data_IF_300682960590
#
_entry.id   IF_300682960590
#
_cell.length_a   1.000
_cell.length_b   1.000
_cell.length_c   1.000
_cell.angle_alpha   90.00
_cell.angle_beta   90.00
_cell.angle_gamma   90.00
#
_symmetry.space_group_name_H-M   'P 1'
#
loop_
_entity.id
_entity.type
_entity.pdbx_description
1 polymer ?
#
# COMPACT_ATOMS: atom_id res chain seq x y z
N UNK A 1 15.44 15.40 -10.75
CA UNK A 1 13.83 14.92 -10.76
C UNK A 1 13.89 14.61 -8.94
N UNK A 2 12.87 15.40 -8.64
CA UNK A 2 12.42 15.41 -7.29
C UNK A 2 11.84 13.89 -6.75
N UNK A 3 12.13 13.66 -5.37
CA UNK A 3 11.95 12.15 -5.19
C UNK A 3 9.98 12.02 -5.35
N UNK A 4 9.10 13.09 -5.12
CA UNK A 4 8.27 12.60 -5.25
C UNK A 4 7.56 12.45 -6.81
N UNK A 5 8.29 12.92 -7.51
CA UNK A 5 7.82 13.45 -9.13
C UNK A 5 8.99 11.45 -9.95
N UNK A 6 9.89 11.06 -8.80
CA UNK A 6 9.58 9.75 -8.79
C UNK A 6 8.67 9.02 -9.02
N UNK A 7 8.71 8.90 -7.38
CA UNK A 7 7.45 8.14 -7.27
C UNK A 7 6.14 8.20 -8.05
N UNK A 8 5.50 9.30 -8.25
CA UNK A 8 4.61 9.41 -9.53
C UNK A 8 4.78 8.78 -11.05
N UNK A 9 5.80 9.35 -11.45
CA UNK A 9 6.11 8.45 -12.86
C UNK A 9 6.19 7.10 -12.30
N UNK A 10 6.96 5.96 -11.43
CA UNK A 10 7.04 4.96 -11.62
C UNK A 10 5.68 4.65 -11.35
N UNK A 11 4.20 4.63 -10.75
CA UNK A 11 3.61 3.94 -10.77
C UNK A 11 2.55 4.44 -11.67
N UNK A 12 3.10 5.47 -12.14
CA UNK A 12 2.39 5.48 -13.98
C UNK A 12 2.95 5.22 -15.09
N UNK A 13 4.06 4.44 -14.49
CA UNK A 13 4.44 3.66 -15.80
C UNK A 13 3.60 3.12 -16.73
N UNK A 14 3.19 3.53 -17.99
CA UNK A 14 2.63 2.54 -19.14
C UNK A 14 2.37 1.08 -19.30
N UNK A 15 3.89 0.98 -19.11
CA UNK A 15 3.91 -0.64 -19.24
C UNK A 15 3.17 -1.80 -18.77
N UNK A 16 3.15 -1.01 -16.83
CA UNK A 16 2.73 -1.58 -16.12
C UNK A 16 1.04 -1.50 -15.65
N UNK A 17 0.31 0.29 -16.39
CA UNK A 17 -0.95 0.38 -16.35
C UNK A 17 -1.72 0.27 -17.64
N UNK A 18 -1.06 -1.07 -18.58
CA UNK A 18 -1.86 -0.93 -19.48
C UNK A 18 -2.23 0.04 -20.88
N UNK A 19 -0.69 0.74 -20.85
CA UNK A 19 -0.85 2.01 -21.59
C UNK A 19 -1.44 3.10 -20.77
N UNK A 20 -1.60 3.12 -19.59
CA UNK A 20 -2.51 4.39 -18.52
C UNK A 20 -4.01 4.17 -18.62
N UNK A 21 -4.65 3.16 -19.32
CA UNK A 21 -5.98 2.99 -19.11
C UNK A 21 -6.06 2.74 -17.62
N UNK A 22 -5.80 1.80 -16.47
CA UNK A 22 -5.65 2.16 -15.25
C UNK A 22 -5.12 2.87 -14.31
N UNK A 23 -5.13 4.26 -14.82
CA UNK A 23 -4.73 5.59 -13.86
C UNK A 23 -5.86 6.35 -13.90
N UNK A 24 -6.36 6.94 -12.59
CA UNK A 24 -7.27 7.73 -12.12
C UNK A 24 -6.23 8.80 -10.98
N UNK A 25 -7.25 9.81 -11.18
CA UNK A 25 -6.47 11.10 -9.82
C UNK A 25 -7.71 11.80 -9.45
N UNK A 26 -7.80 12.36 -8.10
CA UNK A 26 -8.82 13.32 -7.43
C UNK A 26 -7.88 14.59 -7.18
N UNK A 27 -8.74 15.70 -7.27
CA UNK A 27 -8.06 16.94 -6.92
C UNK A 27 -6.73 17.13 -7.62
N UNK A 28 -6.45 16.67 -8.61
CA UNK A 28 -5.35 17.36 -9.29
C UNK A 28 -5.46 16.84 -10.84
N UNK A 29 -4.62 17.07 -11.79
CA UNK A 29 -4.25 15.83 -12.72
C UNK A 29 -2.94 15.30 -12.53
N UNK A 30 -3.29 13.77 -12.91
CA UNK A 30 -2.03 12.63 -12.52
C UNK A 30 -0.93 13.16 -13.66
N UNK A 31 -1.07 13.60 -14.87
CA UNK A 31 0.21 14.28 -15.61
C UNK A 31 0.72 15.41 -14.80
N UNK A 32 0.34 16.44 -14.11
CA UNK A 32 0.79 17.49 -13.36
C UNK A 32 0.87 17.46 -11.29
N UNK A 33 0.64 16.33 -11.26
CA UNK A 33 0.26 15.84 -9.75
C UNK A 33 1.67 16.36 -8.53
N UNK A 34 2.51 16.26 -9.50
CA UNK A 34 3.67 16.59 -8.79
C UNK A 34 4.63 18.16 -8.31
N UNK A 35 3.57 18.52 -9.42
CA UNK A 35 3.59 20.12 -9.10
C UNK A 35 2.67 20.67 -8.39
N UNK A 36 1.43 20.16 -8.49
CA UNK A 36 0.11 20.50 -8.02
C UNK A 36 0.40 19.98 -6.57
N UNK A 37 0.53 18.99 -5.96
CA UNK A 37 1.20 18.92 -4.41
C UNK A 37 2.13 19.64 -4.32
N UNK A 38 3.11 19.75 -5.09
CA UNK A 38 4.31 20.75 -4.15
C UNK A 38 3.89 22.15 -3.65
N UNK A 39 2.87 22.80 -4.57
CA UNK A 39 2.40 23.63 -4.70
C UNK A 39 1.14 23.80 -3.58
N UNK A 40 0.48 22.71 -3.21
CA UNK A 40 -0.04 22.58 -1.62
C UNK A 40 0.58 22.57 -0.39
N UNK A 41 1.48 21.58 -0.89
CA UNK A 41 2.43 21.38 0.38
C UNK A 41 3.37 23.03 0.93
N UNK A 42 3.72 23.99 -0.12
CA UNK A 42 4.23 25.26 -0.10
C UNK A 42 3.10 26.40 0.86
N UNK A 43 2.12 25.73 1.07
CA UNK A 43 1.01 26.46 1.20
C UNK A 43 0.38 25.90 3.01
N UNK A 44 1.20 24.49 3.28
CA UNK A 44 0.51 23.74 4.61
C UNK A 44 0.95 24.82 5.07
N UNK A 45 0.05 25.09 6.87
CA UNK A 45 0.63 25.42 7.66
C UNK A 45 1.64 25.32 8.40
N UNK A 46 1.86 23.92 8.37
CA UNK A 46 2.89 22.64 9.35
C UNK A 46 4.01 22.47 8.23
N UNK A 47 5.47 22.78 8.27
CA UNK A 47 6.44 22.13 7.65
C UNK A 47 6.35 20.78 8.08
N UNK A 48 6.90 19.50 7.01
CA UNK A 48 7.34 18.87 7.38
C UNK A 48 7.85 18.13 6.45
N UNK A 49 8.64 16.60 6.40
CA UNK A 49 9.40 16.25 5.23
C UNK A 49 8.57 15.18 4.47
N UNK A 50 7.74 14.89 4.78
CA UNK A 50 6.55 14.26 3.90
C UNK A 50 5.73 15.00 3.36
N UNK A 51 6.36 14.52 1.88
CA UNK A 51 5.58 15.14 0.82
C UNK A 51 4.07 14.50 -0.18
N UNK A 52 4.21 13.23 0.36
CA UNK A 52 3.40 12.26 -0.08
C UNK A 52 3.12 11.13 0.58
N UNK A 53 1.97 9.90 1.25
CA UNK A 53 1.77 8.89 1.22
C UNK A 53 1.46 7.98 0.07
N UNK A 54 1.91 6.57 0.40
CA UNK A 54 1.68 6.12 -0.54
C UNK A 54 0.67 4.61 -0.12
N UNK A 55 -0.14 4.40 -0.55
CA UNK A 55 -0.93 2.83 0.06
C UNK A 55 -0.61 2.19 -1.31
N UNK A 56 -0.64 0.42 -0.69
CA UNK A 56 -0.41 -0.35 -1.80
C UNK A 56 -1.00 -1.64 -1.36
N UNK A 57 -2.33 -1.94 -2.32
CA UNK A 57 -2.89 -2.75 -2.00
C UNK A 57 -3.18 -3.83 -2.97
N UNK A 58 -3.15 -4.88 -2.82
CA UNK A 58 -2.68 -6.02 -3.49
C UNK A 58 -3.65 -6.93 -3.38
N UNK A 59 -3.86 -7.79 -4.62
CA UNK A 59 -5.28 -9.01 -4.21
C UNK A 59 -4.40 -10.15 -4.31
N UNK A 60 -5.34 -11.29 -4.25
CA UNK A 60 -4.59 -12.68 -4.87
C UNK A 60 -4.80 -12.84 -6.04
N UNK A 61 -3.59 -13.49 -6.85
CA UNK A 61 -3.38 -13.78 -8.48
C UNK A 61 -4.84 -14.63 -8.82
N UNK A 62 -5.74 -14.10 -9.69
CA UNK A 62 -6.49 -14.71 -10.24
C UNK A 62 -8.23 -14.30 -9.93
N UNK A 63 -8.41 -13.53 -8.41
CA UNK A 63 -9.40 -13.79 -7.89
C UNK A 63 -10.23 -12.31 -8.33
N UNK A 64 -9.69 -11.61 -9.07
CA UNK A 64 -10.24 -9.94 -9.23
C UNK A 64 -10.07 -10.04 -11.13
N UNK A 65 -10.31 -8.81 -12.03
CA UNK A 65 -10.10 -8.23 -12.70
C UNK A 65 -9.24 -7.36 -12.45
N UNK A 66 -8.94 -6.48 -13.37
CA UNK A 66 -8.14 -5.15 -13.18
C UNK A 66 -9.13 -3.78 -13.01
N UNK A 67 -10.24 -3.73 -13.94
CA UNK A 67 -11.40 -3.20 -13.71
C UNK A 67 -12.24 -2.81 -11.92
N UNK A 68 -12.35 -3.55 -11.78
CA UNK A 68 -13.03 -4.29 -10.49
C UNK A 68 -12.12 -4.28 -9.39
N UNK A 69 -10.09 -4.40 -9.59
CA UNK A 69 -8.94 -3.99 -8.54
C UNK A 69 -9.21 -2.53 -8.65
N UNK A 70 -9.23 -1.77 -9.88
CA UNK A 70 -9.02 -0.51 -9.66
C UNK A 70 -10.23 0.58 -9.55
N UNK A 71 -11.50 -0.30 -9.73
CA UNK A 71 -12.81 0.58 -8.78
C UNK A 71 -12.78 0.29 -7.35
N UNK A 72 -11.78 -0.92 -6.81
CA UNK A 72 -12.21 -0.81 -5.10
C UNK A 72 -10.97 0.00 -5.03
N UNK A 73 -10.04 0.07 -5.79
CA UNK A 73 -8.64 1.29 -5.07
C UNK A 73 -9.14 2.26 -4.87
N UNK A 74 -10.39 3.00 -5.83
CA UNK A 74 -10.70 4.26 -5.97
C UNK A 74 -11.75 4.34 -4.79
N UNK A 75 -12.56 3.22 -4.45
CA UNK A 75 -13.49 3.53 -3.31
C UNK A 75 -13.11 3.45 -2.22
N UNK A 76 -11.52 2.87 -1.94
CA UNK A 76 -10.69 2.65 -0.67
C UNK A 76 -10.23 4.65 -0.33
N UNK A 77 -10.15 4.89 -1.76
CA UNK A 77 -9.44 6.02 -1.51
C UNK A 77 -10.37 7.08 -1.19
N UNK A 78 -11.18 7.29 -1.83
CA UNK A 78 -12.70 7.98 -1.39
C UNK A 78 -12.83 8.04 0.01
N UNK A 79 -13.04 6.72 0.40
CA UNK A 79 -13.20 6.91 1.87
C UNK A 79 -12.35 6.99 2.99
N UNK A 80 -11.40 6.68 2.85
CA UNK A 80 -9.77 7.04 3.31
C UNK A 80 -9.56 8.45 3.31
N UNK A 81 -9.53 9.02 2.13
CA UNK A 81 -9.22 10.40 1.55
C UNK A 81 -10.41 11.70 2.28
N UNK A 82 -11.65 10.86 2.06
CA UNK A 82 -12.76 11.98 2.01
C UNK A 82 -13.13 13.03 1.29
N UNK A 83 -12.36 12.90 0.06
CA UNK A 83 -12.15 14.19 -0.56
C UNK A 83 -11.31 15.38 -0.26
N UNK A 84 -10.32 15.06 0.72
CA UNK A 84 -9.51 16.33 1.25
C UNK A 84 -8.05 16.17 0.91
N UNK A 85 -7.78 15.25 0.23
CA UNK A 85 -6.67 14.85 -0.02
C UNK A 85 -6.53 14.92 -2.32
N UNK A 86 -5.85 15.64 -2.51
CA UNK A 86 -5.25 15.00 -3.83
C UNK A 86 -4.58 13.22 -3.98
N UNK A 87 -4.82 12.60 -5.11
CA UNK A 87 -4.53 11.17 -5.16
C UNK A 87 -4.10 11.08 -6.65
N UNK A 88 -3.50 9.91 -7.05
CA UNK A 88 -3.05 9.40 -8.12
C UNK A 88 -3.58 7.54 -7.67
N UNK A 89 -4.50 7.65 -8.46
CA UNK A 89 -4.35 5.88 -8.26
C UNK A 89 -3.95 5.00 -9.55
N UNK A 90 -3.51 4.35 -9.64
CA UNK A 90 -2.97 3.41 -10.40
C UNK A 90 -2.36 1.91 -10.25
N UNK A 91 -3.47 1.35 -11.21
CA UNK A 91 -3.64 -0.42 -11.50
C UNK A 91 -2.65 -1.40 -11.83
N UNK A 92 -1.54 -1.64 -11.26
CA UNK A 92 -0.46 -2.12 -11.97
C UNK A 92 -0.81 -4.10 -12.16
N UNK A 93 -0.47 -4.55 -13.26
CA UNK A 93 -0.96 -5.69 -14.41
C UNK A 93 0.29 -6.68 -14.68
N UNK A 94 1.83 -6.32 -14.41
CA UNK A 94 2.82 -6.71 -14.83
C UNK A 94 3.35 -8.05 -13.51
N UNK A 95 2.84 -7.89 -12.93
CA UNK A 95 3.43 -9.11 -12.12
C UNK A 95 2.36 -10.76 -11.72
N UNK A 96 1.82 -10.72 -12.57
CA UNK A 96 0.83 -12.00 -12.14
C UNK A 96 -0.04 -12.05 -11.17
N UNK A 97 -0.47 -10.71 -10.41
CA UNK A 97 -1.54 -10.18 -9.37
C UNK A 97 -1.48 -8.78 -9.39
N UNK A 98 -2.51 -8.58 -9.55
CA UNK A 98 -3.18 -7.24 -9.55
C UNK A 98 -2.93 -6.19 -8.27
N UNK A 99 -2.29 -5.08 -8.49
CA UNK A 99 -2.05 -4.72 -6.78
C UNK A 99 -2.05 -2.61 -7.41
N UNK A 100 -3.19 -2.12 -6.37
CA UNK A 100 -2.86 -0.38 -6.90
C UNK A 100 -1.99 0.38 -6.12
N UNK A 101 -2.05 1.35 -6.41
CA UNK A 101 -1.23 2.10 -5.92
C UNK A 101 -1.71 3.65 -5.98
N UNK A 102 -2.05 4.07 -4.40
CA UNK A 102 -2.64 5.40 -4.18
C UNK A 102 -1.67 6.12 -3.85
N UNK A 103 -1.19 7.25 -4.38
CA UNK A 103 -0.52 8.37 -4.02
C UNK A 103 -1.03 9.52 -3.71
N UNK A 104 -0.96 9.57 -2.72
CA UNK A 104 -2.08 11.03 -2.03
C UNK A 104 -0.93 12.18 -1.01
N UNK A 105 -1.42 13.23 -1.29
CA UNK A 105 -0.23 14.32 -1.30
C UNK A 105 -0.37 14.74 0.59
N UNK A 106 0.43 14.57 1.30
CA UNK A 106 0.40 14.71 2.90
C UNK A 106 0.03 15.94 3.15
N UNK A 107 -0.90 16.83 2.82
CA UNK A 107 -1.24 17.80 3.24
C UNK A 107 -2.66 18.31 2.56
N UNK A 108 -3.88 18.15 3.30
CA UNK A 108 -5.59 18.32 2.61
C UNK A 108 -5.44 19.83 1.66
N UNK A 109 -6.42 19.84 0.97
CA UNK A 109 -6.78 20.69 -0.03
C UNK A 109 -8.22 21.91 0.79
N UNK A 110 -8.59 21.45 1.84
CA UNK A 110 -9.65 22.03 2.25
C UNK A 110 -9.14 23.03 3.42
N UNK A 111 -8.04 22.56 4.13
CA UNK A 111 -7.02 23.04 5.89
C UNK A 111 -6.07 23.20 5.48
N UNK A 112 -5.33 23.27 4.66
CA UNK A 112 -3.98 23.12 4.85
C UNK A 112 -3.20 21.96 5.33
N UNK A 113 -3.76 21.43 6.22
CA UNK A 113 -3.11 20.40 7.01
C UNK A 113 -2.57 19.20 7.01
N UNK A 114 -1.46 18.79 7.36
CA UNK A 114 -0.82 17.48 7.59
C UNK A 114 -1.89 16.36 7.60
N UNK A 115 -1.57 15.05 6.67
CA UNK A 115 -2.39 14.09 7.44
C UNK A 115 -1.54 13.56 8.49
N UNK A 116 -2.44 12.87 9.36
CA UNK A 116 -1.94 11.66 10.55
C UNK A 116 -2.15 10.61 10.57
N UNK A 117 -0.46 10.14 9.81
CA UNK A 117 -0.32 9.16 9.74
C UNK A 117 -0.25 8.34 11.28
N UNK A 118 -0.75 7.22 12.21
CA UNK A 118 -0.62 7.04 12.99
C UNK A 118 -1.60 5.55 13.24
N UNK A 119 -1.60 4.52 14.17
CA UNK A 119 -1.96 3.28 14.66
C UNK A 119 -4.22 3.49 14.06
N UNK A 120 -4.24 4.36 14.47
CA UNK A 120 -5.48 4.62 14.14
C UNK A 120 -5.91 4.69 12.82
N UNK A 121 -5.27 5.28 11.73
CA UNK A 121 -5.63 5.62 10.50
C UNK A 121 -5.46 4.59 9.35
N UNK A 122 -3.97 3.37 10.04
CA UNK A 122 -3.61 2.50 9.36
C UNK A 122 -4.66 1.46 10.09
N UNK A 123 -5.16 1.33 11.21
CA UNK A 123 -6.43 0.09 11.57
C UNK A 123 -7.66 0.60 10.66
N UNK A 124 -7.87 2.13 10.61
CA UNK A 124 -9.13 2.72 9.72
C UNK A 124 -8.63 1.85 8.25
N UNK A 125 -7.96 2.37 7.43
CA UNK A 125 -7.49 1.76 6.35
C UNK A 125 -7.49 0.48 6.17
N UNK A 126 -7.27 -0.40 7.00
CA UNK A 126 -7.26 -1.78 6.89
C UNK A 126 -8.97 -2.07 6.83
N UNK A 127 -9.39 -1.20 7.91
CA UNK A 127 -10.78 -2.19 8.24
C UNK A 127 -12.26 -2.50 6.70
N UNK A 128 -11.25 -0.97 5.97
CA UNK A 128 -12.00 -0.24 5.32
C UNK A 128 -11.82 -0.89 3.93
N UNK A 129 -10.29 -1.34 4.08
CA UNK A 129 -9.95 -2.21 2.79
C UNK A 129 -10.65 -3.73 2.80
N UNK A 130 -10.51 -4.22 3.78
CA UNK A 130 -11.30 -5.97 4.43
C UNK A 130 -12.54 -5.52 4.11
N UNK A 131 -13.49 -4.58 4.23
CA UNK A 131 -15.00 -4.50 4.12
C UNK A 131 -14.64 -4.23 2.55
N UNK A 132 -14.20 -3.63 1.87
CA UNK A 132 -14.91 -3.43 0.12
C UNK A 132 -13.96 -4.90 -0.17
N UNK A 133 -12.88 -5.45 -0.02
CA UNK A 133 -12.99 -6.65 -0.79
C UNK A 133 -13.97 -7.64 -0.23
N UNK A 134 -14.08 -7.55 1.09
CA UNK A 134 -15.39 -8.68 1.24
C UNK A 134 -16.82 -8.89 0.40
N UNK A 135 -17.02 -7.73 0.53
CA UNK A 135 -18.65 -6.83 -0.62
C UNK A 135 -18.40 -6.97 -2.03
N UNK A 136 -17.03 -7.39 -2.24
CA UNK A 136 -16.79 -7.59 -3.57
C UNK A 136 -16.33 -9.20 -4.23
N UNK A 137 -16.76 -9.79 -3.17
CA UNK A 137 -16.59 -11.40 -2.96
C UNK A 137 -15.06 -11.89 -3.00
N UNK A 138 -13.95 -10.92 -2.99
CA UNK A 138 -12.64 -10.87 -2.36
C UNK A 138 -12.20 -11.17 -1.08
N UNK A 139 -11.06 -12.45 -1.36
CA UNK A 139 -10.01 -13.03 -0.12
C UNK A 139 -9.77 -12.08 0.80
N UNK A 140 -9.46 -11.58 2.22
CA UNK A 140 -8.82 -10.67 2.95
C UNK A 140 -7.84 -11.78 3.61
N UNK A 141 -6.75 -10.74 3.80
CA UNK A 141 -5.65 -11.55 4.97
C UNK A 141 -6.13 -11.52 5.97
N UNK A 142 -6.04 -12.65 6.77
CA UNK A 142 -6.53 -13.24 8.17
C UNK A 142 -5.03 -12.96 8.91
N UNK A 143 -5.04 -12.04 9.70
CA UNK A 143 -3.46 -12.28 10.71
C UNK A 143 -3.33 -13.27 11.13
N UNK A 144 -2.10 -13.54 11.23
CA UNK A 144 -1.58 -14.75 11.31
C UNK A 144 -1.22 -14.71 12.91
N UNK A 145 -0.67 -15.92 14.05
CA UNK A 145 -0.26 -15.71 15.19
C UNK A 145 0.76 -15.29 15.15
N UNK A 146 1.71 -15.59 13.77
CA UNK A 146 2.87 -14.84 14.44
C UNK A 146 3.40 -14.11 13.53
N UNK A 147 4.28 -13.16 14.34
CA UNK A 147 4.59 -11.88 14.09
C UNK A 147 5.37 -11.64 12.94
N UNK A 148 4.80 -11.00 11.80
CA UNK A 148 5.57 -10.09 10.65
C UNK A 148 6.62 -10.49 10.46
N UNK A 149 7.24 -10.54 9.69
CA UNK A 149 9.04 -10.90 9.42
C UNK A 149 9.04 -9.56 8.69
N UNK A 150 10.60 -8.84 9.34
CA UNK A 150 11.26 -7.73 8.44
C UNK A 150 11.49 -8.06 6.91
N UNK A 151 11.70 -7.53 6.19
CA UNK A 151 12.37 -7.68 4.66
C UNK A 151 13.51 -8.57 4.73
N UNK A 152 14.10 -7.70 5.55
CA UNK A 152 15.75 -8.25 5.08
C UNK A 152 15.50 -10.12 6.24
N UNK A 153 14.81 -10.36 7.25
CA UNK A 153 14.65 -11.67 7.72
C UNK A 153 14.04 -12.62 6.62
N UNK A 154 12.76 -11.76 5.90
CA UNK A 154 12.14 -12.56 4.63
C UNK A 154 13.32 -13.01 3.90
N UNK A 155 14.16 -12.09 2.84
CA UNK A 155 15.28 -11.88 2.43
C UNK A 155 16.09 -13.23 2.69
N UNK A 156 16.72 -13.02 3.89
CA UNK A 156 17.50 -14.25 4.53
C UNK A 156 16.87 -15.54 4.38
N UNK A 157 15.46 -15.55 4.55
CA UNK A 157 14.89 -16.94 4.89
C UNK A 157 15.11 -17.40 3.48
N UNK A 158 14.34 -16.42 2.21
CA UNK A 158 14.20 -17.03 1.08
C UNK A 158 15.21 -17.60 0.44
N UNK A 159 16.75 -16.83 0.76
CA UNK A 159 17.91 -17.35 0.22
C UNK A 159 18.73 -18.40 1.00
N UNK A 160 17.91 -19.07 2.29
CA UNK A 160 18.67 -20.13 2.91
C UNK A 160 19.94 -19.34 3.96
N UNK A 161 19.76 -18.18 4.13
CA UNK A 161 20.97 -18.02 5.00
C UNK A 161 20.49 -17.35 6.50
N UNK A 162 19.05 -17.26 6.86
CA UNK A 162 18.62 -17.12 7.99
C UNK A 162 18.49 -17.67 9.47
N UNK A 163 19.26 -17.71 10.60
CA UNK A 163 19.92 -18.17 10.93
C UNK A 163 18.50 -18.45 11.95
N UNK A 164 17.80 -17.96 12.16
CA UNK A 164 16.04 -17.84 12.97
C UNK A 164 15.38 -19.25 12.40
N UNK A 165 15.09 -19.18 11.27
CA UNK A 165 14.52 -20.24 10.03
C UNK A 165 15.46 -21.08 10.73
N UNK A 166 17.10 -21.53 10.68
CA UNK A 166 17.61 -22.71 11.18
C UNK A 166 17.37 -22.95 12.81
N UNK A 167 17.11 -22.14 13.11
CA UNK A 167 17.63 -22.35 15.16
C UNK A 167 15.76 -22.65 14.92
N UNK A 168 14.68 -22.14 14.39
CA UNK A 168 13.50 -23.05 14.31
C UNK A 168 13.55 -24.26 13.51
N UNK A 169 13.91 -24.31 12.89
CA UNK A 169 13.46 -25.88 12.15
C UNK A 169 14.49 -27.13 13.27
N UNK A 170 15.94 -26.66 13.89
CA UNK A 170 16.46 -27.47 15.40
C UNK A 170 15.14 -27.60 16.27
N UNK A 171 14.85 -26.32 16.55
CA UNK A 171 13.61 -26.88 17.72
C UNK A 171 12.79 -27.51 17.66
N UNK A 172 12.34 -27.05 16.49
CA UNK A 172 11.29 -28.11 15.59
C UNK A 172 11.20 -29.47 15.56
N UNK A 173 12.34 -30.03 15.90
CA UNK A 173 13.00 -31.21 15.38
C UNK A 173 12.99 -31.93 16.68
N UNK A 174 13.51 -31.32 17.29
CA UNK A 174 13.85 -31.79 18.98
C UNK A 174 13.06 -31.84 19.94
N UNK A 175 11.98 -30.60 20.21
CA UNK A 175 10.75 -30.42 21.11
C UNK A 175 9.45 -31.91 20.91
N UNK A 176 9.83 -32.44 19.65
CA UNK A 176 8.57 -33.61 19.64
C UNK A 176 9.56 -34.88 20.33
N UNK A 177 10.73 -34.70 20.52
CA UNK A 177 11.63 -35.94 21.08
C UNK A 177 11.52 -35.64 22.83
N UNK A 178 11.79 -34.62 23.15
CA UNK A 178 11.77 -34.63 24.78
C UNK A 178 10.72 -34.38 25.23
N UNK A 179 10.74 -35.77 25.96
CA UNK A 179 9.68 -36.24 26.65
C UNK A 179 9.16 -35.65 27.80
N UNK A 180 10.03 -34.87 28.24
CA UNK A 180 9.74 -34.14 29.76
C UNK A 180 10.49 -32.69 29.61
N UNK A 181 9.27 -31.92 29.85
CA UNK A 181 9.20 -30.41 30.49
C UNK A 181 8.48 -30.68 31.50
N UNK A 182 9.05 -31.13 32.87
CA UNK A 182 8.09 -30.81 34.27
C UNK A 182 9.33 -29.84 34.91
#
# INVERSE_FOLDING_TARGET
KSTLKKALDYIENPDKTDEKLFVSSYGCSYETADIEFQMLLDQAYQKGNNLAHHLIQAFEPGETTAEQAHEIGRQLADEVLQGKYPYVLTTHIDKGHLHNHIVFCAVDMVNQRKYVSNKQSYAFIRRTNDRLCKENGLSVVKPGRDKGKTYAEWDAQRKGTSWKAKLKAVMDSIIPLSSDFD
#
